data_IF_373547601425
#
_entry.id   IF_373547601425
#
_cell.length_a   1.000
_cell.length_b   1.000
_cell.length_c   1.000
_cell.angle_alpha   90.00
_cell.angle_beta   90.00
_cell.angle_gamma   90.00
#
_symmetry.space_group_name_H-M   'P 1'
#
loop_
_entity.id
_entity.type
_entity.pdbx_description
1 polymer ?
#
# COMPACT_ATOMS: atom_id res chain seq x y z
N UNK A 1 -8.77 -13.96 -16.55
CA UNK A 1 -8.66 -13.91 -15.38
C UNK A 1 -7.98 -14.57 -13.72
N UNK A 2 -7.40 -15.68 -14.48
CA UNK A 2 -6.88 -16.38 -13.10
C UNK A 2 -5.47 -15.94 -13.07
N UNK A 3 -4.80 -15.75 -14.02
CA UNK A 3 -3.09 -15.86 -14.17
C UNK A 3 -2.57 -14.64 -13.42
N UNK A 4 -3.06 -13.62 -13.73
CA UNK A 4 -2.33 -12.35 -13.17
C UNK A 4 -2.81 -12.72 -10.84
N UNK A 5 -4.17 -13.21 -11.03
CA UNK A 5 -4.41 -13.05 -9.87
C UNK A 5 -3.16 -14.15 -9.23
N UNK A 6 -2.81 -15.35 -9.89
CA UNK A 6 -2.02 -16.55 -9.34
C UNK A 6 -0.38 -15.53 -8.79
N UNK A 7 0.31 -14.88 -10.41
CA UNK A 7 1.60 -14.15 -10.17
C UNK A 7 1.21 -13.26 -9.25
N UNK A 8 0.49 -12.49 -8.77
CA UNK A 8 0.60 -11.51 -7.85
C UNK A 8 -0.05 -12.20 -6.89
N UNK A 9 -0.36 -13.38 -6.36
CA UNK A 9 -0.43 -13.89 -5.16
C UNK A 9 1.11 -15.30 -4.94
N UNK A 10 1.96 -15.36 -6.32
CA UNK A 10 3.00 -15.89 -6.07
C UNK A 10 3.99 -14.58 -5.62
N UNK A 11 3.99 -13.62 -6.12
CA UNK A 11 4.75 -12.13 -5.88
C UNK A 11 4.71 -12.03 -4.31
N UNK A 12 3.56 -11.91 -3.44
CA UNK A 12 3.50 -11.84 -2.27
C UNK A 12 3.67 -12.93 -1.38
N UNK A 13 3.86 -14.01 -2.05
CA UNK A 13 4.83 -15.05 -0.67
C UNK A 13 6.16 -14.78 -1.28
N UNK A 14 6.54 -14.18 -2.13
CA UNK A 14 7.99 -14.12 -2.37
C UNK A 14 9.06 -13.58 -1.31
N UNK A 15 10.25 -14.00 -1.31
CA UNK A 15 10.97 -12.78 -0.35
C UNK A 15 10.64 -11.48 -0.53
N UNK A 16 10.71 -10.89 -1.96
CA UNK A 16 11.25 -9.53 -2.59
C UNK A 16 9.80 -9.06 -2.17
N UNK A 17 8.59 -9.81 -2.86
CA UNK A 17 7.41 -9.15 -2.13
C UNK A 17 6.44 -8.91 -0.83
N UNK A 18 7.01 -9.68 0.22
CA UNK A 18 7.19 -10.13 1.35
C UNK A 18 7.76 -8.99 2.30
N UNK A 19 9.31 -8.29 1.69
CA UNK A 19 10.00 -6.85 1.69
C UNK A 19 9.04 -6.04 1.14
N UNK A 20 8.46 -6.29 -0.13
CA UNK A 20 7.40 -4.94 -0.28
C UNK A 20 6.59 -4.27 1.00
N UNK A 21 5.32 -5.60 0.94
CA UNK A 21 4.69 -5.56 1.63
C UNK A 21 4.78 -5.30 3.15
N UNK A 22 6.11 -5.48 4.07
CA UNK A 22 6.59 -5.31 5.11
C UNK A 22 7.14 -3.36 4.84
N UNK A 23 7.52 -2.86 4.02
CA UNK A 23 7.99 -1.79 4.08
C UNK A 23 6.59 -0.91 4.01
N UNK A 24 5.85 -1.16 2.65
CA UNK A 24 4.02 -0.16 2.96
C UNK A 24 3.71 -0.53 4.08
N UNK A 25 3.64 -1.97 5.28
CA UNK A 25 2.86 -2.06 6.30
C UNK A 25 3.54 -0.88 7.17
N UNK A 26 4.89 -0.60 7.13
CA UNK A 26 5.43 0.25 8.16
C UNK A 26 5.22 1.95 7.78
N UNK A 27 5.47 1.84 6.58
CA UNK A 27 5.29 3.14 5.95
C UNK A 27 3.77 3.83 6.37
N UNK A 28 2.55 2.58 6.47
CA UNK A 28 0.89 2.78 6.31
C UNK A 28 1.00 2.72 8.34
N UNK A 29 1.82 1.96 9.29
CA UNK A 29 1.83 2.14 10.56
C UNK A 29 2.20 3.57 10.78
N UNK A 30 3.18 4.03 9.85
CA UNK A 30 3.73 5.40 10.50
C UNK A 30 2.37 6.61 11.12
N UNK A 31 1.88 6.67 12.05
CA UNK A 31 0.93 7.88 12.15
C UNK A 31 1.50 9.22 11.63
N UNK A 32 2.46 9.36 11.58
CA UNK A 32 3.05 10.97 10.72
C UNK A 32 2.57 10.66 9.57
N UNK A 33 2.98 9.69 8.62
CA UNK A 33 2.68 9.35 7.48
C UNK A 33 0.92 9.16 7.14
N UNK A 34 0.49 8.73 8.07
CA UNK A 34 -1.30 8.36 8.55
C UNK A 34 -1.71 9.94 8.08
N UNK A 35 -1.11 10.96 9.42
CA UNK A 35 -1.84 12.51 8.90
C UNK A 35 -1.46 13.23 7.76
N UNK A 36 -0.49 13.07 7.35
CA UNK A 36 0.02 13.49 5.89
C UNK A 36 -0.60 13.07 4.98
N UNK A 37 -1.24 11.49 4.88
CA UNK A 37 -1.75 10.52 3.48
C UNK A 37 -3.51 11.27 3.79
N UNK A 38 -3.98 11.90 5.47
CA UNK A 38 -5.33 12.38 5.57
C UNK A 38 -5.79 13.96 5.27
N UNK A 39 -4.66 14.83 4.77
CA UNK A 39 -4.17 15.80 4.68
C UNK A 39 -4.30 16.08 3.19
N UNK A 40 -3.91 14.84 2.54
CA UNK A 40 -3.80 14.93 0.91
C UNK A 40 -4.83 15.07 0.48
N UNK A 41 -5.25 13.24 1.04
CA UNK A 41 -6.81 12.78 1.20
C UNK A 41 -7.81 13.90 1.21
N UNK A 42 -7.88 14.63 1.95
CA UNK A 42 -8.71 15.51 2.88
C UNK A 42 -8.66 17.07 1.17
N UNK A 43 -7.70 17.53 0.46
CA UNK A 43 -7.24 18.12 -0.20
C UNK A 43 -8.00 17.57 -1.56
N UNK A 44 -7.76 16.76 -1.62
CA UNK A 44 -8.29 15.49 -3.05
C UNK A 44 -9.71 15.48 -2.94
N UNK A 45 -10.25 15.40 -1.53
CA UNK A 45 -11.85 14.97 -1.41
C UNK A 45 -12.70 16.46 -1.92
N UNK A 46 -11.78 17.33 -1.14
CA UNK A 46 -12.60 18.95 -1.22
C UNK A 46 -12.59 19.51 -2.46
N UNK A 47 -11.94 19.21 -3.34
CA UNK A 47 -11.55 19.66 -4.81
C UNK A 47 -12.58 19.50 -5.71
N UNK A 48 -14.11 18.73 -5.19
CA UNK A 48 -15.00 18.58 -5.86
C UNK A 48 -15.83 19.16 -5.80
#
# INVERSE_FOLDING_TARGET
MSRLIARITQFTRSPQGRRTIASARRAAADPRKRAQARGLLGRLRGRR
#
